data_IF_464004473628
#
_entry.id   IF_464004473628
#
_cell.length_a   1.000
_cell.length_b   1.000
_cell.length_c   1.000
_cell.angle_alpha   90.00
_cell.angle_beta   90.00
_cell.angle_gamma   90.00
#
_symmetry.space_group_name_H-M   'P 1'
#
loop_
_entity.id
_entity.type
_entity.pdbx_description
1 polymer ?
#
# COMPACT_ATOMS: atom_id res chain seq x y z
N UNK A 1 7.93 63.52 13.29
CA UNK A 1 7.35 62.50 13.21
C UNK A 1 8.10 61.51 12.86
N UNK A 2 8.89 60.47 13.31
CA UNK A 2 9.25 59.39 13.44
C UNK A 2 8.52 58.21 12.31
N UNK A 3 9.08 57.50 11.48
CA UNK A 3 8.57 56.35 10.78
C UNK A 3 9.21 55.24 10.94
N UNK A 4 8.14 54.19 11.64
CA UNK A 4 8.59 52.55 12.05
C UNK A 4 8.67 52.28 10.59
N UNK A 5 9.84 51.54 10.31
CA UNK A 5 10.90 50.80 10.06
C UNK A 5 10.12 49.41 10.06
N UNK A 6 9.54 49.28 9.22
CA UNK A 6 8.81 47.62 9.14
C UNK A 6 10.04 46.62 8.66
N UNK A 7 10.64 45.60 9.42
CA UNK A 7 11.18 44.41 9.35
C UNK A 7 10.55 43.54 8.92
N UNK A 8 10.58 43.84 6.90
CA UNK A 8 9.81 42.30 6.66
C UNK A 8 11.02 41.21 6.82
N UNK A 9 10.43 39.92 7.11
CA UNK A 9 11.40 39.17 7.28
C UNK A 9 12.12 38.89 6.26
N UNK A 10 13.47 38.65 6.50
CA UNK A 10 14.40 37.60 5.65
C UNK A 10 13.60 36.36 4.69
N UNK A 11 13.26 36.68 3.60
CA UNK A 11 13.07 35.50 2.81
C UNK A 11 14.15 34.96 2.63
N UNK A 12 13.62 33.34 3.31
CA UNK A 12 14.61 32.51 2.83
C UNK A 12 14.55 32.30 1.53
N UNK A 13 15.86 32.40 0.97
CA UNK A 13 16.28 32.35 -0.72
C UNK A 13 15.67 30.49 -0.52
N UNK A 14 15.40 30.11 -2.20
CA UNK A 14 14.78 28.99 -2.63
C UNK A 14 16.55 28.57 -2.92
N UNK A 15 16.68 27.73 -1.99
CA UNK A 15 18.15 26.81 -2.41
C UNK A 15 17.88 25.83 -3.86
N UNK A 16 18.64 26.31 -4.77
CA UNK A 16 18.08 26.09 -6.32
C UNK A 16 18.85 24.78 -6.15
N UNK A 17 18.14 23.95 -5.97
CA UNK A 17 18.50 22.29 -6.29
C UNK A 17 17.31 21.44 -5.04
N UNK A 18 16.53 21.84 -3.96
CA UNK A 18 15.09 21.17 -3.25
C UNK A 18 14.38 20.69 -4.76
N UNK A 19 14.02 19.58 -5.10
CA UNK A 19 12.48 19.54 -6.56
C UNK A 19 12.06 19.89 -5.45
N UNK A 20 11.02 20.67 -5.88
CA UNK A 20 9.52 20.59 -5.70
C UNK A 20 9.08 19.34 -5.74
N UNK A 21 8.23 18.92 -4.48
CA UNK A 21 7.24 17.71 -4.55
C UNK A 21 6.77 17.65 -6.06
N UNK A 22 6.49 16.77 -7.04
CA UNK A 22 6.04 16.81 -8.26
C UNK A 22 4.76 17.00 -8.09
N UNK A 23 3.80 17.03 -8.72
CA UNK A 23 2.27 17.39 -8.56
C UNK A 23 2.06 16.02 -8.29
N UNK A 24 1.34 15.50 -7.46
CA UNK A 24 0.96 14.38 -7.16
C UNK A 24 -0.56 14.22 -8.64
N UNK A 25 -0.38 13.25 -9.26
CA UNK A 25 -1.55 12.98 -10.49
C UNK A 25 -2.61 12.47 -9.72
N UNK A 26 -3.87 12.64 -9.90
CA UNK A 26 -4.88 11.95 -9.33
C UNK A 26 -4.89 10.30 -9.94
N UNK A 27 -3.88 9.90 -10.37
CA UNK A 27 -3.27 7.92 -10.53
C UNK A 27 -2.34 7.91 -9.39
N UNK A 28 -1.51 8.54 -8.92
CA UNK A 28 -0.74 9.04 -7.64
C UNK A 28 -1.39 8.24 -6.70
N UNK A 29 -2.32 9.57 -6.19
CA UNK A 29 -3.67 9.53 -5.08
C UNK A 29 -4.54 8.01 -5.11
N UNK A 30 -5.21 7.61 -6.43
CA UNK A 30 -5.51 6.61 -6.32
C UNK A 30 -4.33 5.34 -5.86
N UNK A 31 -3.65 5.17 -6.54
CA UNK A 31 -2.52 4.00 -6.03
C UNK A 31 -2.55 4.25 -4.56
N UNK A 32 -2.47 5.48 -4.10
CA UNK A 32 -1.85 5.55 -2.59
C UNK A 32 -3.00 5.00 -1.61
N UNK A 33 -4.47 5.32 -2.15
CA UNK A 33 -5.30 4.77 -1.78
C UNK A 33 -6.00 3.39 -1.86
N UNK A 34 -5.86 3.23 -3.05
CA UNK A 34 -5.74 1.66 -3.42
C UNK A 34 -4.44 1.08 -2.75
N UNK A 35 -3.69 0.97 -1.93
CA UNK A 35 -2.41 0.81 -1.09
C UNK A 35 -3.31 0.47 0.64
N UNK A 36 -3.65 1.64 0.67
CA UNK A 36 -4.03 1.74 2.13
C UNK A 36 -5.53 0.65 2.25
N UNK A 37 -6.36 0.64 1.10
CA UNK A 37 -7.07 -0.23 1.27
C UNK A 37 -6.98 -1.64 1.17
N UNK A 38 -5.79 -2.36 0.24
CA UNK A 38 -5.88 -3.38 0.29
C UNK A 38 -4.68 -3.61 1.70
N UNK A 39 -4.10 -3.07 2.32
CA UNK A 39 -3.51 -3.02 3.45
C UNK A 39 -4.56 -3.48 4.66
N UNK A 40 -5.31 -2.67 4.76
CA UNK A 40 -6.49 -3.03 5.54
C UNK A 40 -7.42 -4.64 5.04
N UNK A 41 -7.78 -4.60 4.00
CA UNK A 41 -8.19 -5.85 3.65
C UNK A 41 -7.52 -6.87 4.37
N UNK A 42 -6.13 -7.35 3.99
CA UNK A 42 -5.52 -7.91 4.42
C UNK A 42 -5.25 -8.38 5.82
N UNK A 43 -5.37 -7.10 6.69
CA UNK A 43 -5.86 -7.35 8.10
C UNK A 43 -6.60 -7.56 8.92
N UNK A 44 -8.00 -7.29 7.85
CA UNK A 44 -9.25 -8.13 8.21
C UNK A 44 -9.28 -9.76 7.73
N UNK A 45 -8.65 -9.45 6.73
CA UNK A 45 -9.06 -11.07 5.90
C UNK A 45 -7.53 -12.29 7.39
N UNK A 46 -7.10 -11.92 7.70
CA UNK A 46 -6.03 -12.07 9.13
C UNK A 46 -6.32 -12.60 10.05
N UNK A 47 -7.54 -11.43 10.54
CA UNK A 47 -8.27 -12.08 12.06
C UNK A 47 -9.07 -12.46 11.75
N UNK A 48 -9.71 -12.55 10.68
CA UNK A 48 -11.06 -13.50 10.40
C UNK A 48 -10.54 -15.11 10.05
N UNK A 49 -9.19 -15.04 9.37
CA UNK A 49 -8.42 -16.42 9.05
C UNK A 49 -8.02 -16.87 10.51
N UNK A 50 -7.66 -16.23 11.46
CA UNK A 50 -7.54 -16.63 12.80
C UNK A 50 -8.67 -16.61 13.68
N UNK A 51 -9.50 -16.25 13.74
CA UNK A 51 -10.67 -16.71 14.35
C UNK A 51 -11.60 -17.57 14.02
N UNK A 52 -11.83 -17.85 12.61
CA UNK A 52 -11.66 -19.15 11.72
C UNK A 52 -10.72 -20.58 12.45
N UNK A 53 -9.73 -20.26 12.23
CA UNK A 53 -8.90 -21.70 12.91
C UNK A 53 -9.37 -21.62 14.08
N UNK A 54 -9.73 -20.75 15.25
CA UNK A 54 -10.11 -20.74 16.61
C UNK A 54 -11.34 -21.30 16.79
N UNK A 55 -12.34 -21.03 15.90
CA UNK A 55 -13.52 -21.69 15.93
C UNK A 55 -14.00 -23.08 15.59
N UNK A 56 -13.41 -23.62 14.31
CA UNK A 56 -12.61 -24.95 14.06
C UNK A 56 -12.08 -25.43 14.90
N UNK A 57 -11.00 -24.60 15.79
CA UNK A 57 -10.41 -25.73 17.18
C UNK A 57 -11.41 -26.04 18.05
N UNK A 58 -12.28 -25.10 18.73
CA UNK A 58 -13.51 -25.20 19.08
C UNK A 58 -14.35 -26.08 18.87
N UNK A 59 -15.13 -26.69 17.75
CA UNK A 59 -16.18 -27.51 17.02
C UNK A 59 -15.40 -28.68 17.20
N UNK A 60 -14.13 -29.15 17.07
CA UNK A 60 -13.14 -30.34 17.16
C UNK A 60 -12.52 -30.58 18.82
N UNK A 61 -13.03 -29.18 19.59
CA UNK A 61 -12.20 -30.03 21.26
C UNK A 61 -13.69 -30.84 21.70
N UNK A 62 -13.36 -31.68 22.83
CA UNK A 62 -14.05 -31.99 23.71
C UNK A 62 -14.56 -31.23 24.65
N UNK A 63 -15.87 -31.62 25.19
CA UNK A 63 -16.55 -31.00 26.51
C UNK A 63 -15.96 -30.53 27.41
N UNK A 64 -14.82 -31.35 28.28
CA UNK A 64 -13.87 -30.75 29.04
C UNK A 64 -13.02 -29.78 28.39
N UNK A 65 -12.54 -29.23 27.75
CA UNK A 65 -11.80 -28.90 26.85
C UNK A 65 -11.65 -27.32 27.53
N UNK A 66 -10.15 -26.81 27.86
CA UNK A 66 -10.09 -25.21 27.91
C UNK A 66 -10.53 -24.18 26.67
N UNK A 67 -10.38 -25.32 25.53
CA UNK A 67 -10.54 -24.56 24.08
C UNK A 67 -12.26 -24.25 24.02
N UNK A 68 -13.08 -24.99 25.01
CA UNK A 68 -14.24 -24.69 24.70
C UNK A 68 -14.68 -23.50 24.99
N UNK A 69 -14.41 -22.89 26.35
CA UNK A 69 -14.75 -22.02 27.16
C UNK A 69 -14.59 -20.70 26.09
N UNK A 70 -15.31 -19.65 25.82
CA UNK A 70 -15.93 -18.67 25.11
C UNK A 70 -15.62 -16.98 26.19
N UNK A 71 -15.61 -17.27 27.58
CA UNK A 71 -15.03 -16.42 28.67
C UNK A 71 -13.97 -15.37 27.98
N UNK A 72 -13.30 -15.70 27.34
CA UNK A 72 -12.51 -14.63 26.54
C UNK A 72 -12.37 -14.30 25.32
N UNK A 73 -12.98 -14.95 24.84
CA UNK A 73 -13.31 -14.46 23.37
C UNK A 73 -13.42 -13.32 22.29
N UNK A 74 -13.64 -12.51 23.30
CA UNK A 74 -13.71 -10.98 23.19
C UNK A 74 -12.30 -9.81 23.39
N UNK A 75 -11.16 -10.38 24.10
CA UNK A 75 -10.35 -10.02 24.40
C UNK A 75 -9.31 -10.69 23.79
N UNK A 76 -9.34 -11.77 23.22
CA UNK A 76 -8.76 -12.73 22.05
C UNK A 76 -8.90 -12.09 20.44
N UNK A 77 -9.92 -11.77 20.28
CA UNK A 77 -10.76 -10.76 18.87
C UNK A 77 -10.10 -9.52 18.65
N UNK A 78 -9.92 -8.57 20.02
CA UNK A 78 -9.22 -7.54 20.07
C UNK A 78 -7.63 -8.12 19.69
N UNK A 79 -6.94 -9.14 20.30
CA UNK A 79 -5.30 -9.17 20.45
C UNK A 79 -5.28 -10.48 18.50
N UNK A 80 -6.15 -10.83 17.92
CA UNK A 80 -6.32 -11.43 16.53
C UNK A 80 -6.18 -9.80 15.31
N UNK A 81 -7.23 -8.82 15.61
CA UNK A 81 -7.25 -7.52 15.43
C UNK A 81 -5.73 -6.93 15.40
N UNK A 82 -5.00 -6.48 16.60
CA UNK A 82 -3.92 -5.92 16.73
C UNK A 82 -2.74 -7.08 16.23
N UNK A 83 -2.76 -8.27 16.08
CA UNK A 83 -1.49 -8.69 15.41
C UNK A 83 -2.07 -8.85 14.25
N UNK A 84 -2.63 -9.05 13.67
CA UNK A 84 -3.22 -9.01 12.29
C UNK A 84 -2.95 -7.08 11.39
N UNK A 85 -3.18 -6.18 12.07
CA UNK A 85 -2.83 -5.42 11.31
C UNK A 85 -1.31 -4.94 11.75
N UNK A 86 -0.20 -5.41 11.96
CA UNK A 86 0.93 -5.61 12.36
C UNK A 86 1.29 -6.40 11.69
N UNK A 87 1.06 -7.75 11.05
CA UNK A 87 1.36 -8.61 9.90
C UNK A 87 1.34 -7.68 8.63
N UNK A 88 0.01 -7.15 8.57
CA UNK A 88 -0.65 -6.49 7.39
C UNK A 88 0.07 -5.30 6.78
N UNK A 89 0.54 -4.60 8.20
CA UNK A 89 1.81 -3.38 7.78
C UNK A 89 3.01 -3.53 7.14
N UNK A 90 3.54 -4.81 7.72
CA UNK A 90 4.66 -5.68 7.22
C UNK A 90 4.37 -5.99 5.93
N UNK A 91 3.21 -6.32 5.04
CA UNK A 91 3.21 -6.96 4.09
C UNK A 91 3.61 -8.57 4.04
N UNK A 92 3.47 -9.15 5.53
CA UNK A 92 4.23 -10.46 5.88
C UNK A 92 3.55 -12.09 4.92
N UNK A 93 2.05 -11.23 4.40
CA UNK A 93 1.05 -12.47 3.64
C UNK A 93 1.57 -12.31 2.43
N UNK A 94 1.01 -10.55 1.71
CA UNK A 94 1.55 -10.59 0.82
C UNK A 94 -0.24 -10.19 -0.50
N UNK A 95 -0.99 -10.36 0.57
CA UNK A 95 -1.78 -10.23 -0.31
C UNK A 95 -2.03 -9.24 -0.77
N UNK A 96 -1.97 -7.68 0.15
CA UNK A 96 -2.01 -6.73 0.02
C UNK A 96 -1.24 -6.59 -2.40
N UNK A 97 -0.20 -6.84 -2.22
CA UNK A 97 0.36 -6.62 -3.23
C UNK A 97 0.10 -7.23 -4.23
N UNK A 98 -0.65 -8.73 -3.93
CA UNK A 98 -1.12 -9.26 -5.04
C UNK A 98 -2.34 -8.94 -6.13
N UNK A 99 -3.24 -8.40 -4.59
CA UNK A 99 -4.39 -7.63 -5.09
C UNK A 99 -4.01 -6.70 -5.35
N UNK A 100 -3.33 -5.95 -5.74
CA UNK A 100 -2.64 -4.39 -6.04
C UNK A 100 -2.05 -4.46 -7.40
N UNK A 101 -1.32 -5.48 -7.57
CA UNK A 101 -1.21 -6.03 -9.13
C UNK A 101 -1.97 -6.55 -9.77
N UNK A 102 -2.80 -6.89 -9.26
CA UNK A 102 -4.65 -7.41 -10.76
C UNK A 102 -5.21 -6.35 -10.95
N UNK A 103 -5.32 -5.11 -10.04
CA UNK A 103 -5.89 -3.99 -10.35
C UNK A 103 -5.27 -2.93 -11.00
N UNK A 104 -3.96 -3.30 -11.51
CA UNK A 104 -3.19 -2.16 -12.25
C UNK A 104 -3.53 -2.60 -13.76
N UNK A 105 -3.41 -1.61 -14.77
CA UNK A 105 -4.05 -2.09 -15.93
C UNK A 105 -2.60 -2.73 -16.43
N UNK A 106 -3.14 -3.70 -17.44
CA UNK A 106 -1.77 -4.49 -18.05
C UNK A 106 -0.98 -4.03 -18.82
N UNK A 107 0.44 -3.91 -18.23
CA UNK A 107 1.25 -3.33 -18.34
C UNK A 107 1.18 -3.35 -20.21
N UNK A 108 0.93 -2.33 -20.70
CA UNK A 108 0.92 -2.02 -22.55
C UNK A 108 2.10 -2.60 -22.82
N UNK A 109 2.94 -3.61 -23.49
CA UNK A 109 4.00 -3.82 -24.30
C UNK A 109 4.57 -2.27 -24.65
N UNK A 110 5.50 -2.11 -24.42
CA UNK A 110 6.31 -0.43 -24.86
C UNK A 110 6.58 -1.07 -25.89
N UNK A 111 5.71 -0.86 -27.32
CA UNK A 111 6.05 -0.33 -28.69
C UNK A 111 7.18 0.57 -28.92
N UNK A 112 8.27 0.21 -28.42
CA UNK A 112 9.46 1.50 -28.63
C UNK A 112 10.85 0.44 -28.97
N UNK A 113 10.19 -0.73 -29.89
CA UNK A 113 11.26 -1.29 -30.57
C UNK A 113 11.67 0.10 -31.94
N UNK A 114 12.58 0.37 -31.72
CA UNK A 114 13.16 1.53 -32.36
C UNK A 114 13.24 1.06 -33.88
N UNK A 115 12.26 1.69 -34.68
CA UNK A 115 12.12 1.41 -36.46
C UNK A 115 13.55 2.08 -37.00
N UNK A 116 14.69 1.43 -36.87
CA UNK A 116 15.53 1.63 -37.74
C UNK A 116 15.59 1.72 -38.89
N UNK A 117 15.18 2.54 -39.92
CA UNK A 117 14.64 2.68 -41.38
C UNK A 117 16.24 1.86 -41.43
N UNK A 118 16.82 1.15 -42.32
CA UNK A 118 17.79 0.87 -43.22
C UNK A 118 17.43 1.97 -44.17
N UNK A 119 18.61 2.84 -44.53
CA UNK A 119 18.91 3.75 -45.55
C UNK A 119 19.25 2.95 -46.28
N UNK A 120 18.59 2.38 -47.26
CA UNK A 120 19.29 2.03 -48.86
C UNK A 120 20.17 2.82 -49.57
N UNK A 121 21.57 3.17 -49.58
CA UNK A 121 22.60 4.15 -50.18
C UNK A 121 21.86 3.57 -52.28
N UNK A 122 21.54 4.83 -52.76
CA UNK A 122 21.49 5.00 -53.84
C UNK A 122 22.25 5.03 -54.57
N UNK A 123 23.33 3.65 -54.80
CA UNK A 123 24.60 3.36 -56.06
C UNK A 123 24.94 1.58 -55.86
N UNK A 124 24.01 1.24 -57.05
CA UNK A 124 24.24 0.01 -57.57
C UNK A 124 23.22 0.05 -59.00
N UNK A 125 23.95 0.60 -59.78
CA UNK A 125 23.20 0.81 -60.80
C UNK A 125 24.14 -0.81 -61.94
#
# INVERSE_FOLDING_TARGET
MPVRQLDIGKAAEPTIGEAAPAPQTDESRYHAKATEAAVKFESFFIAQTLHKMRDATKAMADDDSIYKDSINSDMLDMADNMVADQLAGRRAFGIADAILRQLAPPAQPSATENFVLPKKNPTDA
#
